data_IF_089832751773
#
_entry.id   IF_089832751773
#
_cell.length_a   1.000
_cell.length_b   1.000
_cell.length_c   1.000
_cell.angle_alpha   90.00
_cell.angle_beta   90.00
_cell.angle_gamma   90.00
#
_symmetry.space_group_name_H-M   'P 1'
#
loop_
_entity.id
_entity.type
_entity.pdbx_description
1 polymer ?
#
# COMPACT_ATOMS: atom_id res chain seq x y z
N UNK A 1 -40.03 6.92 10.74
CA UNK A 1 -38.72 7.26 10.40
C UNK A 1 -37.72 6.46 10.16
N UNK A 2 -37.51 4.99 9.49
CA UNK A 2 -36.25 4.30 9.58
C UNK A 2 -34.73 5.18 9.23
N UNK A 3 -34.35 5.35 10.01
CA UNK A 3 -32.91 5.72 9.36
C UNK A 3 -31.71 4.45 9.33
N UNK A 4 -31.82 4.29 7.96
CA UNK A 4 -30.81 3.12 7.79
C UNK A 4 -29.18 3.95 7.64
N UNK A 5 -28.89 3.48 9.13
CA UNK A 5 -27.51 3.91 9.05
C UNK A 5 -26.65 2.57 8.14
N UNK A 6 -26.04 3.34 7.20
CA UNK A 6 -25.59 2.06 6.12
C UNK A 6 -24.31 1.40 6.92
N UNK A 7 -23.90 0.80 7.10
CA UNK A 7 -22.72 0.43 7.64
C UNK A 7 -21.66 0.24 6.62
N UNK A 8 -20.77 1.46 7.12
CA UNK A 8 -19.60 1.85 6.01
C UNK A 8 -18.43 1.05 6.66
N UNK A 9 -17.97 0.32 5.39
CA UNK A 9 -17.26 -1.04 4.80
C UNK A 9 -16.10 -0.32 6.16
N UNK A 10 -15.13 -0.87 6.59
CA UNK A 10 -13.89 -0.28 7.42
C UNK A 10 -12.80 -0.36 6.15
N UNK A 11 -12.01 0.70 6.55
CA UNK A 11 -10.86 0.90 5.46
C UNK A 11 -9.97 -0.52 5.14
N UNK A 12 -9.98 -1.19 3.92
CA UNK A 12 -8.88 -2.13 3.71
C UNK A 12 -7.37 -1.41 3.94
N UNK A 13 -6.94 -2.33 5.04
CA UNK A 13 -5.30 -2.14 5.34
C UNK A 13 -4.85 -2.52 3.78
N UNK A 14 -3.96 -1.81 3.37
CA UNK A 14 -3.18 -0.73 2.04
C UNK A 14 -1.64 -0.98 2.73
N UNK A 15 -0.48 -1.67 1.95
CA UNK A 15 1.06 -1.60 1.68
C UNK A 15 1.44 -0.42 0.55
N UNK A 16 2.12 -0.04 0.47
CA UNK A 16 3.03 0.92 -0.42
C UNK A 16 4.77 0.55 -0.67
N UNK A 17 4.82 0.16 -1.66
CA UNK A 17 6.31 -0.37 -1.94
C UNK A 17 6.95 0.79 -2.17
N UNK A 18 8.10 1.37 -1.80
CA UNK A 18 8.82 2.60 -2.27
C UNK A 18 8.33 4.08 -1.25
N UNK A 19 9.13 4.66 -0.74
CA UNK A 19 9.46 5.84 0.20
C UNK A 19 9.33 7.37 -0.63
N UNK A 20 9.68 7.04 -1.86
CA UNK A 20 10.07 8.08 -2.43
C UNK A 20 8.84 8.94 -3.21
N UNK A 21 8.91 10.46 -3.87
CA UNK A 21 7.87 11.11 -3.98
C UNK A 21 6.43 10.35 -4.55
N UNK A 22 6.38 9.61 -5.43
CA UNK A 22 5.64 8.86 -5.97
C UNK A 22 4.59 8.28 -4.83
N UNK A 23 5.70 7.19 -3.87
CA UNK A 23 5.14 6.17 -3.12
C UNK A 23 4.21 6.98 -2.02
N UNK A 24 4.80 8.37 -1.23
CA UNK A 24 4.80 9.38 -0.44
C UNK A 24 3.38 9.91 -1.26
N UNK A 25 3.32 10.58 -1.84
CA UNK A 25 1.77 11.77 -2.28
C UNK A 25 0.76 10.44 -2.03
N UNK A 26 0.83 9.80 -3.48
CA UNK A 26 -0.47 8.35 -2.61
C UNK A 26 -0.26 7.94 -1.51
N UNK A 27 0.45 7.91 -0.86
CA UNK A 27 0.23 7.58 0.81
C UNK A 27 -0.61 8.67 1.51
N UNK A 28 -0.41 9.96 1.11
CA UNK A 28 -1.40 11.24 1.67
C UNK A 28 -2.59 11.07 0.91
N UNK A 29 -2.78 10.95 -0.24
CA UNK A 29 -3.87 10.96 -0.93
C UNK A 29 -4.76 9.88 -0.28
N UNK A 30 -4.25 8.61 -0.09
CA UNK A 30 -5.28 7.37 0.36
C UNK A 30 -5.72 8.10 1.75
N UNK A 31 -4.85 8.06 2.83
CA UNK A 31 -5.00 8.75 3.81
C UNK A 31 -6.44 9.58 3.99
N UNK A 32 -6.21 10.73 3.11
CA UNK A 32 -7.32 12.13 2.91
C UNK A 32 -8.46 11.09 2.34
N UNK A 33 -8.59 10.28 1.42
CA UNK A 33 -9.44 9.77 0.80
C UNK A 33 -10.84 8.62 1.72
N UNK A 34 -10.23 8.19 3.28
CA UNK A 34 -10.46 7.61 4.35
C UNK A 34 -10.92 5.67 3.97
N UNK A 35 -10.83 5.50 2.56
CA UNK A 35 -11.36 4.26 2.35
C UNK A 35 -9.93 3.57 2.20
N UNK A 36 -9.24 3.43 2.25
CA UNK A 36 -7.98 2.84 3.00
C UNK A 36 -7.25 3.30 3.97
N UNK A 37 -6.58 2.11 5.02
CA UNK A 37 -5.34 2.46 5.82
C UNK A 37 -4.35 1.73 5.72
N UNK A 38 -3.31 2.94 5.57
CA UNK A 38 -2.05 2.80 5.22
C UNK A 38 -1.41 2.21 6.11
N UNK A 39 -1.19 1.14 6.47
CA UNK A 39 -0.59 0.03 7.51
C UNK A 39 0.75 0.54 7.56
N UNK A 40 2.01 0.20 6.23
CA UNK A 40 2.87 -0.25 6.49
C UNK A 40 3.95 0.69 4.96
N UNK A 41 4.83 1.44 4.80
CA UNK A 41 6.00 0.87 3.42
C UNK A 41 6.88 0.21 3.35
N UNK A 42 7.39 0.23 2.60
CA UNK A 42 8.36 -1.22 2.01
C UNK A 42 9.70 -0.27 1.32
N UNK A 43 11.00 -0.46 2.21
CA UNK A 43 11.94 0.12 1.69
C UNK A 43 12.80 -0.46 1.75
N UNK A 44 14.23 -0.81 0.85
CA UNK A 44 15.67 -1.39 1.23
C UNK A 44 16.83 -0.45 1.73
N UNK A 45 16.42 0.74 2.12
CA UNK A 45 17.87 1.77 2.62
C UNK A 45 17.96 1.54 3.83
N UNK A 46 18.66 1.19 4.30
CA UNK A 46 19.15 1.25 5.82
C UNK A 46 18.49 1.75 6.60
N UNK A 47 18.77 3.48 6.02
CA UNK A 47 18.51 4.83 7.05
C UNK A 47 16.78 4.93 7.42
N UNK A 48 15.81 4.45 6.66
CA UNK A 48 14.65 4.62 6.02
C UNK A 48 14.16 3.20 7.23
N UNK A 49 14.44 2.30 7.24
CA UNK A 49 13.98 1.17 8.03
C UNK A 49 13.04 1.53 9.48
N UNK A 50 12.67 1.45 9.87
CA UNK A 50 11.95 1.77 11.59
C UNK A 50 11.20 3.10 11.55
N UNK A 51 11.25 4.42 10.66
CA UNK A 51 10.76 5.41 10.65
C UNK A 51 9.41 5.61 10.43
N UNK A 52 9.41 6.34 10.51
CA UNK A 52 7.66 6.63 10.44
C UNK A 52 7.36 7.63 9.58
N UNK A 53 6.54 7.47 8.40
CA UNK A 53 6.06 8.42 7.30
C UNK A 53 4.46 7.88 7.38
N UNK A 54 3.97 9.70 7.60
CA UNK A 54 2.99 9.37 7.17
C UNK A 54 1.84 8.77 8.11
N UNK A 55 2.38 7.80 9.55
CA UNK A 55 2.32 7.21 10.87
C UNK A 55 1.90 6.02 10.84
N UNK A 56 2.70 5.54 9.05
CA UNK A 56 2.78 4.13 8.70
C UNK A 56 4.51 3.85 9.52
N UNK A 57 5.00 2.56 9.84
CA UNK A 57 6.17 2.32 9.38
C UNK A 57 6.62 2.30 8.51
N UNK A 58 8.17 2.12 7.92
CA UNK A 58 8.61 1.69 7.01
C UNK A 58 9.29 0.16 7.39
N UNK A 59 9.30 -0.68 6.81
CA UNK A 59 9.87 -1.66 6.81
C UNK A 59 10.67 -2.40 5.85
N UNK A 60 11.85 -3.46 5.74
CA UNK A 60 12.04 -4.36 4.55
C UNK A 60 11.39 -5.04 3.77
N UNK A 61 11.97 -5.30 2.47
CA UNK A 61 10.79 -6.13 1.56
C UNK A 61 10.71 -7.42 2.16
N UNK A 62 11.85 -8.10 2.94
CA UNK A 62 11.98 -9.66 3.34
C UNK A 62 10.63 -9.56 4.19
N UNK A 63 10.20 -8.24 4.95
CA UNK A 63 9.11 -8.63 6.03
C UNK A 63 7.48 -8.77 5.39
N UNK A 64 7.41 -8.31 3.96
CA UNK A 64 6.55 -8.06 3.55
C UNK A 64 5.26 -9.04 3.24
N UNK A 65 5.23 -10.40 3.17
CA UNK A 65 4.77 -11.37 3.37
C UNK A 65 3.80 -11.73 4.69
N UNK A 66 5.33 -11.37 5.73
CA UNK A 66 4.50 -11.85 6.96
C UNK A 66 3.63 -10.64 7.60
N UNK A 67 3.69 -8.92 7.11
CA UNK A 67 3.17 -8.04 7.47
C UNK A 67 1.95 -8.11 6.81
N UNK A 68 2.09 -8.66 5.61
CA UNK A 68 0.43 -8.86 4.91
C UNK A 68 -0.69 -10.05 5.91
N UNK A 69 0.18 -10.82 5.91
CA UNK A 69 -0.64 -11.96 7.45
C UNK A 69 -1.25 -11.14 8.62
N UNK A 70 -0.02 -10.51 9.48
CA UNK A 70 -0.38 -9.66 10.56
C UNK A 70 -1.39 -9.03 10.25
N UNK A 71 -1.35 -8.31 9.79
CA UNK A 71 -2.48 -7.10 9.17
C UNK A 71 -3.78 -7.50 8.53
N UNK A 72 -4.04 -8.42 7.97
CA UNK A 72 -5.13 -9.09 7.33
C UNK A 72 -4.67 -7.75 5.99
N UNK A 73 -3.52 -7.06 5.19
CA UNK A 73 -3.68 -6.59 4.38
C UNK A 73 -4.70 -6.94 2.55
N UNK A 74 -5.02 -6.35 2.15
CA UNK A 74 -5.96 -6.19 1.04
C UNK A 74 -5.30 -6.05 0.10
N UNK A 75 -4.30 -5.19 0.08
CA UNK A 75 -3.76 -4.23 -1.39
C UNK A 75 -2.16 -3.99 -1.07
N UNK A 76 -1.30 -4.92 -1.95
CA UNK A 76 -0.08 -4.11 -2.19
C UNK A 76 0.16 -3.28 -3.08
N UNK A 77 0.29 -2.17 -3.40
CA UNK A 77 0.83 -1.21 -4.34
C UNK A 77 2.11 -1.33 -4.38
N UNK A 78 2.74 -1.50 -5.68
CA UNK A 78 4.12 -0.64 -6.11
C UNK A 78 3.78 0.16 -7.32
N UNK A 79 5.13 1.21 -7.39
CA UNK A 79 5.18 2.30 -8.53
C UNK A 79 6.40 1.74 -9.97
N UNK A 80 5.73 1.24 -10.75
CA UNK A 80 6.77 0.85 -11.74
C UNK A 80 7.97 1.31 -11.58
N UNK A 81 8.83 0.92 -12.32
CA UNK A 81 10.40 1.57 -12.40
C UNK A 81 10.84 2.45 -11.22
N UNK A 82 10.12 2.70 -9.94
CA UNK A 82 10.37 3.23 -8.19
C UNK A 82 10.96 1.88 -7.53
N UNK A 83 12.06 2.41 -6.90
CA UNK A 83 12.78 1.57 -5.66
C UNK A 83 11.74 1.30 -4.58
N UNK A 84 11.78 0.01 -3.72
CA UNK A 84 12.90 -0.92 -3.89
C UNK A 84 12.33 -1.58 -5.17
N UNK A 85 13.65 -2.18 -5.81
CA UNK A 85 13.61 -3.55 -6.74
C UNK A 85 13.50 -4.74 -5.51
N UNK A 86 12.04 -5.25 -5.67
CA UNK A 86 11.69 -6.39 -4.76
C UNK A 86 12.41 -7.47 -5.21
N UNK A 87 12.99 -8.38 -4.89
CA UNK A 87 13.62 -10.03 -5.55
C UNK A 87 12.20 -10.57 -5.66
N UNK A 88 12.27 -11.50 -6.86
CA UNK A 88 11.38 -12.13 -7.00
C UNK A 88 10.67 -13.33 -5.87
N UNK A 89 11.73 -14.05 -5.30
CA UNK A 89 11.45 -14.94 -3.93
C UNK A 89 10.80 -14.07 -3.38
N UNK A 90 10.81 -12.96 -2.84
CA UNK A 90 9.93 -12.18 -2.01
C UNK A 90 8.57 -11.91 -2.54
N UNK A 91 8.24 -11.87 -3.92
CA UNK A 91 7.23 -11.95 -4.78
C UNK A 91 6.33 -12.91 -4.72
N UNK A 92 7.17 -14.21 -5.14
CA UNK A 92 6.23 -15.43 -5.01
C UNK A 92 6.05 -15.07 -3.57
N UNK A 93 6.60 -15.06 -2.60
CA UNK A 93 5.96 -15.53 -1.24
C UNK A 93 4.94 -14.45 -1.03
N UNK A 94 4.77 -12.83 -1.11
CA UNK A 94 3.87 -12.06 -1.36
C UNK A 94 2.47 -12.83 -2.08
N UNK A 95 2.21 -13.30 -3.44
CA UNK A 95 1.64 -14.23 -4.46
C UNK A 95 0.86 -15.00 -3.65
N UNK A 96 1.94 -15.66 -2.68
CA UNK A 96 1.26 -16.86 -1.58
C UNK A 96 0.52 -16.37 -0.65
N UNK A 97 0.51 -15.03 -0.44
CA UNK A 97 -0.77 -14.80 0.65
C UNK A 97 -2.19 -14.80 0.40
N UNK A 98 -1.80 -14.82 -0.75
CA UNK A 98 -3.30 -14.68 -1.67
C UNK A 98 -3.90 -13.00 -1.79
N UNK A 99 -2.83 -12.34 -1.37
CA UNK A 99 -3.03 -10.49 -1.37
C UNK A 99 -3.08 -9.67 -3.03
N UNK A 100 -3.85 -9.26 -3.05
CA UNK A 100 -3.87 -8.12 -4.31
C UNK A 100 -2.96 -7.13 -4.45
N UNK A 101 -2.27 -7.22 -5.57
CA UNK A 101 -0.91 -6.75 -6.03
C UNK A 101 -1.36 -5.72 -7.12
N UNK A 102 -1.34 -4.68 -6.91
CA UNK A 102 -1.38 -3.22 -7.84
C UNK A 102 0.34 -2.87 -8.48
N UNK A 103 0.32 -3.05 -9.87
CA UNK A 103 1.54 -2.03 -10.15
C UNK A 103 0.90 -0.29 -11.06
N UNK A 104 1.16 0.71 -10.17
CA UNK A 104 0.94 1.67 -10.90
C UNK A 104 2.42 2.64 -11.66
N UNK A 105 1.65 3.12 -12.59
CA UNK A 105 2.29 3.49 -13.56
C UNK A 105 3.47 4.80 -12.76
N UNK A 106 4.61 5.24 -13.18
CA UNK A 106 5.67 6.04 -12.88
C UNK A 106 4.89 7.83 -13.33
N UNK A 107 4.59 7.75 -14.50
CA UNK A 107 4.15 8.90 -15.03
C UNK A 107 2.78 9.40 -14.65
N UNK A 108 2.07 8.66 -14.34
CA UNK A 108 0.70 9.47 -14.08
C UNK A 108 0.59 10.44 -12.88
N UNK A 109 0.32 11.05 -12.55
CA UNK A 109 -0.25 11.71 -11.71
C UNK A 109 -1.14 10.77 -10.12
N UNK A 110 -1.06 11.44 -9.30
CA UNK A 110 -1.44 11.17 -8.12
C UNK A 110 -3.02 10.88 -7.92
N UNK A 111 -3.67 11.66 -8.28
CA UNK A 111 -5.11 11.18 -8.81
C UNK A 111 -5.60 10.31 -9.27
N UNK A 112 -4.76 10.22 -10.79
CA UNK A 112 -4.79 8.90 -11.25
C UNK A 112 -4.59 7.48 -10.77
N UNK A 113 -3.55 7.24 -9.99
CA UNK A 113 -2.74 6.58 -9.35
C UNK A 113 -4.22 6.25 -8.21
N UNK A 114 -4.79 7.15 -7.53
CA UNK A 114 -5.76 6.90 -6.48
C UNK A 114 -6.91 6.19 -6.78
N UNK A 115 -7.16 6.77 -8.68
CA UNK A 115 -8.23 6.66 -8.81
C UNK A 115 -8.07 4.91 -9.46
N UNK A 116 -7.01 4.63 -10.12
CA UNK A 116 -7.00 2.91 -10.27
C UNK A 116 -6.82 2.31 -9.04
N UNK A 117 -6.26 2.70 -8.16
CA UNK A 117 -6.03 2.26 -6.56
C UNK A 117 -7.83 1.95 -6.47
N UNK A 118 -8.78 3.15 -5.91
CA UNK A 118 -9.99 2.77 -5.82
C UNK A 118 -10.43 1.42 -6.83
N UNK A 119 -10.54 1.65 -7.88
CA UNK A 119 -11.32 0.60 -9.00
C UNK A 119 -11.01 -1.17 -8.66
N UNK A 120 -10.38 -0.91 -8.02
CA UNK A 120 -9.99 -2.37 -6.85
C UNK A 120 -10.81 -3.11 -5.44
N UNK A 121 -11.52 -1.62 -4.99
CA UNK A 121 -12.17 -1.95 -4.03
C UNK A 121 -13.41 -2.65 -4.52
N UNK A 122 -14.30 -2.40 -5.66
CA UNK A 122 -15.19 -2.41 -6.51
C UNK A 122 -15.73 -3.81 -6.82
#
# INVERSE_FOLDING_TARGET
>A
MKRWFGVQKPPANLIIVGVGYPGFSLGQAVQASGRFHLVEFIDDEPWNNRTRLLGATVQYPGELAALIQRHEVKVVVRIEGEPPVIADNIWEEVMATGVRTLTLRADSDTETRLSELRGIQD
#
